data_IF_563654242476
#
_entry.id   IF_563654242476
#
_cell.length_a   1.000
_cell.length_b   1.000
_cell.length_c   1.000
_cell.angle_alpha   90.00
_cell.angle_beta   90.00
_cell.angle_gamma   90.00
#
_symmetry.space_group_name_H-M   'P 1'
#
loop_
_entity.id
_entity.type
_entity.pdbx_description
1 polymer ?
#
# COMPACT_ATOMS: atom_id res chain seq x y z
N UNK A 1 -40.08 50.84 4.90
CA UNK A 1 -39.45 51.12 3.49
C UNK A 1 -38.30 51.03 4.00
N UNK A 2 -37.88 49.94 3.15
CA UNK A 2 -36.25 48.98 3.34
C UNK A 2 -35.28 48.58 4.27
N UNK A 3 -35.20 47.47 4.84
CA UNK A 3 -34.36 46.53 4.17
C UNK A 3 -32.92 46.85 4.59
N UNK A 4 -32.45 46.99 5.16
CA UNK A 4 -30.81 46.67 5.62
C UNK A 4 -30.65 45.09 6.08
N UNK A 5 -30.47 43.95 5.05
CA UNK A 5 -29.80 42.88 5.58
C UNK A 5 -29.23 42.49 4.37
N UNK A 6 -27.81 42.05 4.82
CA UNK A 6 -26.36 41.22 3.78
C UNK A 6 -26.20 40.75 2.60
N UNK A 7 -25.93 41.53 1.98
CA UNK A 7 -25.66 41.30 0.72
C UNK A 7 -25.06 39.87 0.54
N UNK A 8 -25.55 38.71 -0.11
CA UNK A 8 -25.32 37.92 -0.59
C UNK A 8 -23.32 37.26 -1.06
N UNK A 9 -22.65 36.70 0.02
CA UNK A 9 -21.60 36.37 -0.41
C UNK A 9 -21.75 34.92 -1.41
N UNK A 10 -20.95 35.25 -2.49
CA UNK A 10 -21.21 33.89 -3.36
C UNK A 10 -20.68 32.63 -2.74
N UNK A 11 -21.01 32.19 -2.88
CA UNK A 11 -20.38 30.45 -1.99
C UNK A 11 -19.76 29.82 -3.18
N UNK A 12 -18.53 30.28 -3.35
CA UNK A 12 -17.27 29.47 -4.38
C UNK A 12 -17.83 27.85 -4.22
N UNK A 13 -18.93 27.35 -4.68
CA UNK A 13 -18.66 25.95 -4.83
C UNK A 13 -17.15 25.25 -5.50
N UNK A 14 -16.17 25.11 -4.82
CA UNK A 14 -15.05 24.79 -5.62
C UNK A 14 -15.56 23.29 -5.97
N UNK A 15 -15.37 22.91 -7.11
CA UNK A 15 -15.33 21.61 -7.56
C UNK A 15 -14.91 20.74 -6.86
N UNK A 16 -15.16 19.20 -5.89
CA UNK A 16 -14.94 18.08 -5.75
C UNK A 16 -14.61 17.71 -6.90
N UNK A 17 -13.41 17.48 -7.64
CA UNK A 17 -13.19 16.93 -8.21
C UNK A 17 -12.29 15.71 -7.73
N UNK A 18 -13.39 14.87 -7.52
CA UNK A 18 -13.24 13.35 -6.99
C UNK A 18 -13.47 12.82 -8.45
N UNK A 19 -11.94 12.88 -8.53
CA UNK A 19 -11.49 12.04 -9.92
C UNK A 19 -11.78 10.50 -9.62
N UNK A 20 -12.55 10.41 -11.00
CA UNK A 20 -12.72 9.02 -11.07
C UNK A 20 -11.42 8.36 -11.45
N UNK A 21 -10.97 7.45 -9.44
CA UNK A 21 -9.64 7.05 -9.76
C UNK A 21 -9.40 6.21 -11.14
N UNK A 22 -8.05 6.62 -12.02
CA UNK A 22 -8.02 5.42 -13.00
C UNK A 22 -7.93 4.46 -12.42
N UNK A 23 -8.77 3.32 -12.59
CA UNK A 23 -8.82 1.25 -12.23
C UNK A 23 -7.09 1.11 -13.19
N UNK A 24 -5.99 1.79 -13.13
CA UNK A 24 -5.26 1.10 -13.63
C UNK A 24 -4.06 0.87 -12.72
N UNK A 25 -3.00 0.46 -13.11
CA UNK A 25 -1.97 -0.74 -12.19
C UNK A 25 -1.28 0.73 -11.14
N UNK A 26 -1.47 0.24 -9.93
CA UNK A 26 -0.72 1.57 -9.20
C UNK A 26 0.40 1.97 -9.45
N UNK A 27 0.83 2.99 -9.76
CA UNK A 27 2.41 3.83 -9.95
C UNK A 27 3.09 4.20 -8.69
N UNK A 28 2.00 4.34 -7.29
CA UNK A 28 2.88 4.67 -6.35
C UNK A 28 1.73 4.53 -5.40
N UNK A 29 2.92 4.67 -4.04
CA UNK A 29 3.11 3.58 -2.88
C UNK A 29 1.20 4.28 -2.46
N UNK A 30 0.72 5.82 -2.58
CA UNK A 30 -0.19 6.46 -2.39
C UNK A 30 -1.42 6.27 -3.43
N UNK A 31 -1.66 5.56 -4.53
CA UNK A 31 -2.15 5.44 -5.69
C UNK A 31 -3.69 4.44 -4.91
N UNK A 32 -4.64 4.66 -5.06
CA UNK A 32 -5.76 4.09 -4.99
C UNK A 32 -6.01 4.05 -3.50
N UNK A 33 -5.86 5.06 -2.61
CA UNK A 33 -5.58 5.09 -1.10
C UNK A 33 -7.67 5.55 -0.61
N UNK A 34 -7.74 4.16 0.37
CA UNK A 34 -9.12 4.72 0.86
C UNK A 34 -9.43 5.85 1.66
N UNK A 35 -10.60 5.58 2.69
CA UNK A 35 -10.46 6.62 3.71
C UNK A 35 -10.17 7.05 4.56
N UNK A 36 -9.03 6.14 4.81
CA UNK A 36 -8.06 6.39 5.86
C UNK A 36 -6.64 6.86 5.25
N UNK A 37 -6.51 6.60 4.49
CA UNK A 37 -5.39 7.06 3.12
C UNK A 37 -4.01 6.31 3.30
N UNK A 38 -4.70 5.02 3.31
CA UNK A 38 -3.53 3.72 2.91
C UNK A 38 -4.22 3.64 1.15
N UNK A 39 -2.69 3.50 0.50
CA UNK A 39 -2.76 3.29 -0.59
C UNK A 39 -3.64 2.07 -1.39
N UNK A 40 -3.63 1.31 -1.99
CA UNK A 40 -3.71 -0.47 -2.93
C UNK A 40 -2.97 -1.24 -2.47
N UNK A 41 -1.50 -1.05 -2.76
CA UNK A 41 -0.78 -1.81 -2.87
C UNK A 41 -0.44 -2.09 -1.20
N UNK A 42 -0.49 -0.54 -0.33
CA UNK A 42 -0.31 -1.21 0.96
C UNK A 42 -0.91 -2.23 1.47
N UNK A 43 -2.45 -2.19 1.62
CA UNK A 43 -3.55 -2.53 1.87
C UNK A 43 -3.67 -4.00 1.53
N UNK A 44 -2.71 -4.48 0.32
CA UNK A 44 -3.14 -5.68 -0.53
C UNK A 44 -1.75 -6.19 0.44
N UNK A 45 -0.82 -5.96 -0.06
CA UNK A 45 0.45 -6.22 0.76
C UNK A 45 0.49 -6.52 2.16
N UNK A 46 -0.30 -6.07 3.03
CA UNK A 46 -1.02 -6.15 4.20
C UNK A 46 -1.83 -7.49 4.37
N UNK A 47 -3.07 -7.57 3.53
CA UNK A 47 -3.66 -8.49 3.53
C UNK A 47 -3.04 -9.84 3.04
N UNK A 48 -2.46 -10.03 1.78
CA UNK A 48 -1.55 -11.09 1.45
C UNK A 48 -0.62 -11.62 2.62
N UNK A 49 0.07 -10.74 2.91
CA UNK A 49 1.72 -10.97 4.23
C UNK A 49 0.74 -11.73 5.35
N UNK A 50 -0.36 -10.78 5.49
CA UNK A 50 -1.47 -11.78 6.74
C UNK A 50 -1.64 -12.85 6.34
N UNK A 51 -2.68 -13.12 5.24
CA UNK A 51 -3.11 -14.27 5.20
C UNK A 51 -1.35 -15.38 4.97
N UNK A 52 -0.37 -15.07 3.91
CA UNK A 52 1.04 -16.33 4.59
C UNK A 52 0.86 -16.15 6.04
N UNK A 53 0.60 -15.81 6.80
CA UNK A 53 0.98 -15.89 8.07
C UNK A 53 -0.42 -15.85 9.72
N UNK A 54 -1.33 -16.76 8.86
CA UNK A 54 -2.38 -16.96 9.21
C UNK A 54 -2.16 -17.94 10.63
N UNK A 55 -0.91 -18.29 11.01
CA UNK A 55 -0.56 -19.40 12.37
C UNK A 55 -0.85 -18.33 13.39
N UNK A 56 -0.27 -16.90 12.89
CA UNK A 56 0.10 -15.90 14.09
C UNK A 56 -1.47 -15.39 14.63
N UNK A 57 -1.39 -14.93 15.61
CA UNK A 57 -2.77 -13.71 15.97
C UNK A 57 -2.95 -12.78 15.46
N UNK A 58 -4.05 -11.85 14.79
CA UNK A 58 -4.36 -11.01 14.14
C UNK A 58 -3.17 -9.79 14.40
N UNK A 59 -3.48 -9.70 15.63
CA UNK A 59 -2.41 -8.38 15.61
C UNK A 59 -0.95 -8.96 15.79
N UNK A 60 -0.46 -9.59 16.10
CA UNK A 60 0.54 -10.21 15.28
C UNK A 60 1.06 -10.42 14.29
N UNK A 61 0.38 -10.73 13.80
CA UNK A 61 0.52 -10.73 12.10
C UNK A 61 0.50 -9.45 10.76
N UNK A 62 -0.60 -8.62 11.76
CA UNK A 62 -0.47 -7.00 11.58
C UNK A 62 0.51 -6.34 11.72
N UNK A 63 1.17 -6.50 12.99
CA UNK A 63 2.37 -5.93 13.51
C UNK A 63 3.28 -6.23 12.67
N UNK A 64 3.80 -7.74 12.54
CA UNK A 64 5.06 -8.12 11.65
C UNK A 64 4.48 -7.86 10.40
N UNK A 65 3.89 -7.47 9.63
CA UNK A 65 3.10 -7.34 7.97
C UNK A 65 3.84 -5.70 8.23
N UNK A 66 3.07 -5.07 8.63
CA UNK A 66 3.46 -3.25 8.74
C UNK A 66 4.95 -3.20 9.03
N UNK A 67 5.77 -3.82 9.50
CA UNK A 67 6.97 -3.91 10.01
C UNK A 67 8.14 -4.07 8.43
N UNK A 68 7.44 -5.24 8.01
CA UNK A 68 8.00 -5.45 6.66
C UNK A 68 7.92 -4.82 5.58
N UNK A 69 6.69 -4.35 5.30
CA UNK A 69 5.95 -3.26 4.18
C UNK A 69 7.16 -1.84 4.69
N UNK A 70 7.47 -1.48 5.96
CA UNK A 70 7.98 -0.13 6.30
C UNK A 70 9.47 -0.77 6.01
N UNK A 71 10.00 -1.80 6.53
CA UNK A 71 11.78 -2.05 5.53
C UNK A 71 11.92 -2.24 3.80
N UNK A 72 10.76 -3.00 3.00
CA UNK A 72 10.75 -2.66 1.94
C UNK A 72 10.50 -1.29 1.07
N UNK A 73 9.31 -0.27 2.13
CA UNK A 73 9.71 1.06 1.80
C UNK A 73 10.93 2.21 1.65
N UNK A 74 11.86 1.39 2.62
CA UNK A 74 12.85 1.99 3.23
C UNK A 74 14.20 1.25 2.31
N UNK A 75 14.06 0.87 2.07
CA UNK A 75 15.02 -0.56 0.74
C UNK A 75 15.18 -0.77 -0.47
N UNK A 76 13.55 -0.02 -1.32
CA UNK A 76 13.86 0.26 -2.60
C UNK A 76 13.15 0.63 -3.27
N UNK A 77 12.12 1.49 -4.51
CA UNK A 77 11.74 2.48 -5.28
C UNK A 77 10.43 1.61 -5.18
N UNK A 78 9.76 2.13 -5.20
CA UNK A 78 8.52 1.52 -5.77
C UNK A 78 7.89 0.80 -7.15
N UNK A 79 9.29 1.33 -8.23
CA UNK A 79 9.20 0.44 -9.92
C UNK A 79 10.08 -0.88 -8.93
N UNK A 80 11.26 -0.81 -8.37
CA UNK A 80 11.33 -2.20 -7.73
C UNK A 80 10.57 -2.64 -7.16
N UNK A 81 9.66 -2.56 -6.44
CA UNK A 81 9.04 -3.67 -5.51
C UNK A 81 7.99 -3.76 -6.34
N UNK A 82 7.67 -3.05 -7.60
CA UNK A 82 6.93 -3.92 -8.82
C UNK A 82 7.62 -5.07 -9.63
N UNK A 83 8.76 -4.81 -9.45
CA UNK A 83 9.60 -6.03 -10.04
C UNK A 83 9.24 -7.27 -8.96
N UNK A 84 9.59 -7.49 -7.72
CA UNK A 84 8.91 -8.33 -6.88
C UNK A 84 7.75 -9.28 -6.75
N UNK A 85 6.53 -8.11 -7.15
CA UNK A 85 5.24 -8.79 -7.33
C UNK A 85 4.99 -9.10 -8.81
N UNK A 86 5.79 -8.68 -9.56
CA UNK A 86 5.91 -9.35 -11.14
C UNK A 86 6.33 -10.60 -10.94
N UNK A 87 8.08 -10.90 -10.14
CA UNK A 87 8.31 -12.01 -9.77
C UNK A 87 7.28 -13.20 -9.59
N UNK A 88 7.09 -12.76 -8.37
CA UNK A 88 5.73 -13.52 -7.25
C UNK A 88 5.13 -14.20 -7.85
N UNK A 89 4.06 -13.28 -9.16
CA UNK A 89 2.76 -13.58 -8.99
C UNK A 89 3.30 -14.67 -10.56
N UNK A 90 4.30 -14.57 -11.37
CA UNK A 90 4.96 -15.16 -12.50
C UNK A 90 5.57 -16.71 -11.92
N UNK A 91 6.43 -16.75 -10.84
CA UNK A 91 6.49 -17.59 -10.37
C UNK A 91 5.53 -18.40 -8.55
N UNK A 92 4.20 -17.79 -8.53
CA UNK A 92 3.35 -18.25 -7.66
C UNK A 92 3.66 -19.64 -7.30
N UNK A 93 3.33 -21.16 -8.67
CA UNK A 93 3.73 -22.62 -7.83
C UNK A 93 4.67 -22.93 -7.47
N UNK A 94 5.89 -22.13 -7.44
CA UNK A 94 7.25 -22.29 -7.55
C UNK A 94 8.32 -21.44 -6.71
N UNK A 95 7.49 -20.12 -6.33
CA UNK A 95 8.30 -19.40 -5.88
C UNK A 95 9.22 -20.00 -3.80
N UNK A 96 10.71 -19.52 -4.09
CA UNK A 96 10.75 -20.57 -3.12
C UNK A 96 11.73 -19.05 -1.98
N UNK A 97 11.90 -18.89 -0.98
CA UNK A 97 13.07 -18.22 -0.62
C UNK A 97 14.94 -18.17 -0.76
N UNK A 98 15.30 -18.73 -1.78
CA UNK A 98 16.48 -19.08 -2.00
C UNK A 98 16.12 -18.21 -3.62
N UNK A 99 15.28 -18.47 -4.38
CA UNK A 99 14.75 -17.26 -5.58
C UNK A 99 14.78 -16.40 -4.96
N UNK A 100 14.22 -15.82 -3.90
CA UNK A 100 14.32 -14.81 -3.23
C UNK A 100 15.09 -13.37 -2.78
N UNK A 101 16.13 -14.38 -1.92
CA UNK A 101 17.41 -14.15 -1.74
C UNK A 101 18.14 -13.55 -2.65
N UNK A 102 17.98 -14.34 -3.88
CA UNK A 102 18.99 -14.34 -5.21
C UNK A 102 18.82 -13.12 -5.98
N UNK A 103 17.84 -12.43 -6.10
CA UNK A 103 16.94 -11.48 -7.16
C UNK A 103 16.18 -10.54 -5.93
N UNK A 104 16.18 -10.29 -4.78
CA UNK A 104 15.21 -9.63 -4.13
C UNK A 104 15.83 -9.49 -2.31
N UNK A 105 16.89 -9.99 -2.27
CA UNK A 105 17.44 -10.24 -0.93
C UNK A 105 16.75 -9.08 0.38
N UNK A 106 16.67 -7.85 -0.27
CA UNK A 106 16.31 -6.84 0.54
C UNK A 106 15.13 -7.03 1.29
N UNK A 107 14.10 -7.83 0.62
CA UNK A 107 12.83 -8.07 0.72
C UNK A 107 13.03 -9.53 2.09
N UNK A 108 13.65 -10.50 1.98
CA UNK A 108 14.02 -11.54 3.15
C UNK A 108 15.19 -10.83 4.37
N UNK A 109 15.59 -9.77 3.78
CA UNK A 109 16.07 -8.86 4.76
C UNK A 109 15.61 -8.21 5.73
N UNK A 110 14.33 -7.41 5.27
CA UNK A 110 13.18 -7.15 6.04
C UNK A 110 11.94 -7.70 6.38
N UNK A 111 12.26 -8.98 5.81
CA UNK A 111 11.26 -10.12 6.83
C UNK A 111 11.70 -10.25 8.15
N UNK A 112 13.25 -11.08 8.07
CA UNK A 112 13.80 -11.59 8.93
C UNK A 112 14.27 -10.07 10.20
N UNK A 113 14.76 -8.87 9.83
CA UNK A 113 14.51 -7.92 10.93
C UNK A 113 12.98 -7.95 11.65
N UNK A 114 12.21 -8.24 11.15
CA UNK A 114 11.05 -8.29 11.62
C UNK A 114 10.24 -9.15 12.55
N UNK A 115 11.13 -10.70 12.58
CA UNK A 115 10.74 -11.71 12.44
C UNK A 115 11.32 -12.11 14.64
N UNK A 116 11.13 -10.73 15.30
CA UNK A 116 11.00 -10.41 16.75
C UNK A 116 9.89 -10.70 17.92
#
# INVERSE_FOLDING_TARGET
MLRFRRLLAPVLAVFLLAGCMSSGEPVSWEDQADESGHGLVEREFTAACMEANDDLSEVRSRTFCACVLDGVREAVTFEKFTELDDFVDKHRDDVSAAMLDEHFAWFIEATEACAT
#
